data_IF_580621959511
#
_entry.id   IF_580621959511
#
_cell.length_a   1.000
_cell.length_b   1.000
_cell.length_c   1.000
_cell.angle_alpha   90.00
_cell.angle_beta   90.00
_cell.angle_gamma   90.00
#
_symmetry.space_group_name_H-M   'P 1'
#
loop_
_entity.id
_entity.type
_entity.pdbx_description
1 polymer ?
#
# COMPACT_ATOMS: atom_id res chain seq x y z
N UNK A 1 23.68 -6.86 -13.89
CA UNK A 1 23.11 -5.63 -13.22
C UNK A 1 22.77 -6.50 -11.54
N UNK A 2 23.04 -5.51 -10.52
CA UNK A 2 22.31 -6.48 -9.03
C UNK A 2 21.17 -6.45 -8.99
N UNK A 3 20.32 -7.13 -8.93
CA UNK A 3 19.23 -7.03 -8.64
C UNK A 3 19.21 -6.25 -7.38
N UNK A 4 19.34 -5.17 -7.19
CA UNK A 4 18.58 -4.19 -6.06
C UNK A 4 17.30 -4.57 -5.01
N UNK A 5 17.41 -5.02 -4.03
CA UNK A 5 16.60 -5.80 -3.08
C UNK A 5 15.96 -4.59 -2.67
N UNK A 6 14.13 -5.23 -2.62
CA UNK A 6 13.33 -4.14 -1.62
C UNK A 6 13.82 -3.65 -0.11
N UNK A 7 14.86 -4.75 0.28
CA UNK A 7 14.78 -4.73 1.78
C UNK A 7 15.35 -3.59 2.88
N UNK A 8 16.00 -2.81 2.05
CA UNK A 8 16.76 -1.79 2.35
C UNK A 8 14.96 -1.24 3.66
N UNK A 9 15.76 -0.97 4.85
CA UNK A 9 15.04 -0.44 6.73
C UNK A 9 14.46 0.52 6.38
N UNK A 10 14.83 1.41 5.29
CA UNK A 10 14.55 2.71 5.31
C UNK A 10 12.95 2.52 3.96
N UNK A 11 12.94 1.45 3.55
CA UNK A 11 11.92 1.95 1.73
C UNK A 11 10.87 1.10 3.00
N UNK A 12 11.27 0.20 3.77
CA UNK A 12 10.12 -0.42 4.91
C UNK A 12 9.34 0.27 5.41
N UNK A 13 10.02 1.18 6.23
CA UNK A 13 9.47 2.30 6.40
C UNK A 13 8.70 3.76 5.78
N UNK A 14 9.05 3.87 4.58
CA UNK A 14 8.46 4.96 4.16
C UNK A 14 7.07 4.05 3.49
N UNK A 15 7.24 2.91 2.96
CA UNK A 15 6.18 2.15 2.36
C UNK A 15 5.26 1.56 3.44
N UNK A 16 5.39 1.68 4.60
CA UNK A 16 4.90 1.35 5.94
C UNK A 16 4.19 2.57 6.49
N UNK A 17 4.94 3.91 6.39
CA UNK A 17 4.68 4.93 7.38
C UNK A 17 2.97 5.25 7.93
N UNK A 18 2.26 5.34 7.10
CA UNK A 18 0.38 4.83 7.57
C UNK A 18 0.60 4.19 8.47
N UNK A 19 1.00 2.97 8.29
CA UNK A 19 0.68 1.55 9.48
C UNK A 19 1.73 1.86 10.47
N UNK A 20 2.85 2.53 10.71
CA UNK A 20 3.11 2.76 12.06
C UNK A 20 2.52 4.08 12.68
N UNK A 21 1.81 4.93 11.72
CA UNK A 21 0.96 6.28 12.12
C UNK A 21 -0.11 5.85 12.78
N UNK A 22 -0.87 4.64 12.31
CA UNK A 22 -2.03 4.09 12.77
C UNK A 22 -1.59 3.38 14.09
N UNK A 23 -0.79 2.78 14.78
CA UNK A 23 0.16 2.19 15.55
C UNK A 23 0.09 3.20 16.60
N UNK A 24 0.96 4.42 16.32
CA UNK A 24 0.91 5.30 16.82
C UNK A 24 0.00 5.90 17.55
N UNK A 25 -1.08 6.23 16.89
CA UNK A 25 -2.11 7.13 16.93
C UNK A 25 -3.01 5.62 17.88
N UNK A 26 -3.50 4.63 17.55
CA UNK A 26 -3.92 3.53 18.45
C UNK A 26 -3.51 3.80 20.34
N UNK A 27 -1.74 3.63 20.17
CA UNK A 27 -0.91 4.25 21.54
C UNK A 27 -1.37 4.80 22.01
N UNK A 28 -1.43 5.96 21.62
CA UNK A 28 -1.67 7.31 22.05
C UNK A 28 -2.82 7.60 22.50
N UNK A 29 -4.03 6.92 21.89
CA UNK A 29 -5.21 7.01 22.54
C UNK A 29 -5.17 6.04 23.58
N UNK A 30 -4.96 4.88 23.71
CA UNK A 30 -4.96 4.17 24.58
C UNK A 30 -4.16 4.58 26.10
N UNK A 31 -2.82 5.51 25.89
CA UNK A 31 -2.36 6.52 26.80
C UNK A 31 -3.25 7.10 27.88
N UNK A 32 -4.64 7.63 27.57
CA UNK A 32 -5.63 8.53 28.11
C UNK A 32 -5.91 7.39 28.63
N UNK A 33 -6.11 8.49 30.09
CA UNK A 33 -6.85 7.28 31.01
C UNK A 33 -8.00 7.53 31.53
N UNK A 34 -8.80 7.34 30.75
CA UNK A 34 -10.55 7.46 30.62
C UNK A 34 -11.20 6.42 31.84
N UNK A 35 -10.12 5.65 32.16
CA UNK A 35 -10.46 4.74 33.50
C UNK A 35 -10.72 5.64 34.69
N UNK A 36 -10.13 6.67 34.84
CA UNK A 36 -10.16 7.56 35.95
C UNK A 36 -11.62 8.59 36.24
N UNK A 37 -12.35 8.68 35.06
CA UNK A 37 -13.53 9.89 34.90
C UNK A 37 -14.57 8.54 34.57
N UNK A 38 -14.40 7.65 33.94
CA UNK A 38 -15.98 6.55 33.85
C UNK A 38 -15.15 5.25 32.87
N UNK A 39 -15.83 3.81 33.73
CA UNK A 39 -15.20 2.54 32.80
C UNK A 39 -16.02 2.59 31.66
N UNK A 40 -17.67 3.14 31.12
CA UNK A 40 -17.82 3.03 30.16
C UNK A 40 -17.22 4.05 28.73
N UNK A 41 -16.30 5.34 29.36
CA UNK A 41 -15.76 6.05 28.61
C UNK A 41 -14.65 5.12 28.18
N UNK A 42 -14.15 4.06 29.04
CA UNK A 42 -13.02 2.86 28.77
C UNK A 42 -12.83 2.26 27.50
N UNK A 43 -14.33 1.75 27.48
CA UNK A 43 -15.00 0.89 26.71
C UNK A 43 -15.25 1.32 25.23
N UNK A 44 -15.66 3.11 25.26
CA UNK A 44 -15.66 3.41 24.02
C UNK A 44 -14.23 3.86 23.28
N UNK A 45 -13.36 3.89 24.23
CA UNK A 45 -11.98 4.37 23.32
C UNK A 45 -11.43 2.90 23.33
N UNK A 46 -12.22 1.72 23.56
CA UNK A 46 -11.22 0.18 22.95
C UNK A 46 -11.69 0.64 21.52
N UNK A 47 -12.92 0.71 21.34
CA UNK A 47 -13.14 0.91 19.55
C UNK A 47 -12.00 1.81 18.95
N UNK A 48 -11.72 2.89 19.08
CA UNK A 48 -10.79 3.67 17.92
C UNK A 48 -9.86 2.85 18.04
N UNK A 49 -9.04 2.44 19.38
CA UNK A 49 -7.90 1.64 19.55
C UNK A 49 -8.12 0.42 18.57
N UNK A 50 -8.52 -0.36 18.96
CA UNK A 50 -8.81 -1.74 18.15
C UNK A 50 -8.73 -1.50 16.64
N UNK A 51 -9.89 -0.74 16.13
CA UNK A 51 -9.70 -0.40 14.96
C UNK A 51 -8.33 0.23 14.17
N UNK A 52 -7.70 0.79 14.63
CA UNK A 52 -6.28 1.71 14.33
C UNK A 52 -5.21 0.18 14.32
N UNK A 53 -5.20 -0.36 15.47
CA UNK A 53 -4.27 -1.40 15.74
C UNK A 53 -4.33 -2.29 14.60
N UNK A 54 -5.90 -2.89 14.03
CA UNK A 54 -5.98 -3.44 13.25
C UNK A 54 -5.67 -3.53 11.68
N UNK A 55 -5.90 -2.22 11.65
CA UNK A 55 -5.65 -1.73 10.34
C UNK A 55 -4.23 -1.33 10.17
N UNK A 56 -3.54 -1.05 11.21
CA UNK A 56 -2.09 -1.03 10.92
C UNK A 56 -1.37 -2.38 10.83
N UNK A 57 -1.50 -3.55 11.71
CA UNK A 57 -1.59 -4.78 11.39
C UNK A 57 -1.93 -5.76 10.20
N UNK A 58 -3.01 -4.89 9.63
CA UNK A 58 -3.50 -5.77 8.38
C UNK A 58 -2.67 -5.13 6.97
N UNK A 59 -1.77 -3.81 7.31
CA UNK A 59 -1.19 -3.27 6.05
C UNK A 59 0.36 -3.74 6.43
N UNK A 60 0.29 -4.08 7.78
CA UNK A 60 2.49 -4.37 7.85
C UNK A 60 1.98 -5.94 7.53
N UNK A 61 0.73 -6.77 7.16
CA UNK A 61 1.00 -8.06 6.63
C UNK A 61 0.99 -8.25 5.02
N UNK A 62 0.39 -7.17 4.42
CA UNK A 62 1.05 -6.48 3.02
C UNK A 62 2.24 -6.47 2.51
N UNK A 63 3.05 -6.58 3.24
CA UNK A 63 4.56 -6.17 2.90
C UNK A 63 5.05 -7.28 2.16
N UNK A 64 4.87 -8.71 2.09
CA UNK A 64 5.46 -9.74 0.98
C UNK A 64 4.68 -9.24 -0.08
N UNK A 65 3.25 -8.69 -0.28
CA UNK A 65 2.78 -8.68 -1.76
C UNK A 65 3.21 -7.53 -1.91
N UNK A 66 3.37 -6.22 -1.25
CA UNK A 66 4.69 -5.24 -2.05
C UNK A 66 5.90 -5.09 -2.23
N UNK A 67 6.53 -6.31 -2.13
CA UNK A 67 7.87 -6.92 -1.92
C UNK A 67 7.70 -7.47 -3.74
N UNK A 68 6.63 -8.48 -3.94
CA UNK A 68 6.38 -8.90 -4.87
C UNK A 68 6.13 -8.00 -6.32
N UNK A 69 5.00 -7.19 -5.89
CA UNK A 69 4.73 -6.42 -6.66
C UNK A 69 5.65 -5.21 -7.60
N UNK A 70 6.80 -5.06 -6.44
CA UNK A 70 8.56 -4.83 -6.59
C UNK A 70 8.81 -4.98 -7.90
N UNK A 71 9.42 -6.26 -7.42
CA UNK A 71 9.93 -7.35 -8.34
C UNK A 71 9.37 -7.49 -9.81
N UNK A 72 8.14 -7.69 -9.85
CA UNK A 72 7.59 -7.56 -10.72
C UNK A 72 7.68 -6.64 -11.75
N UNK A 73 7.59 -5.30 -11.25
CA UNK A 73 7.51 -3.88 -11.66
C UNK A 73 8.87 -3.83 -12.46
N UNK A 74 9.98 -4.21 -11.26
CA UNK A 74 11.53 -3.94 -12.37
C UNK A 74 11.96 -4.99 -12.89
N UNK A 75 11.52 -6.29 -12.72
CA UNK A 75 11.68 -7.17 -14.37
C UNK A 75 11.11 -6.38 -15.59
N UNK A 76 9.95 -6.51 -15.05
CA UNK A 76 9.41 -5.93 -16.60
C UNK A 76 9.76 -4.50 -17.24
N UNK A 77 10.82 -3.73 -16.24
CA UNK A 77 10.76 -2.63 -16.82
C UNK A 77 12.59 -2.23 -16.60
N UNK A 78 13.09 -3.54 -16.59
CA UNK A 78 14.33 -3.64 -16.39
C UNK A 78 15.63 -3.42 -17.80
N UNK A 79 15.01 -3.73 -18.91
CA UNK A 79 15.27 -3.88 -20.38
C UNK A 79 14.62 -2.55 -20.99
N UNK A 80 13.39 -2.23 -21.28
CA UNK A 80 12.07 -2.10 -21.97
C UNK A 80 11.23 -0.84 -20.86
N UNK A 81 11.13 0.55 -20.82
CA UNK A 81 9.90 0.97 -19.93
C UNK A 81 8.97 0.81 -20.61
N UNK A 82 8.01 0.01 -19.95
CA UNK A 82 6.42 -0.24 -20.16
C UNK A 82 5.53 0.53 -19.47
N UNK A 83 5.27 1.97 -19.90
CA UNK A 83 4.26 3.21 -18.79
C UNK A 83 3.54 2.05 -18.41
N UNK A 84 2.72 1.25 -19.28
CA UNK A 84 1.32 -0.01 -19.23
C UNK A 84 1.09 -0.31 -17.72
N UNK A 85 2.41 -0.93 -17.52
CA UNK A 85 2.45 -2.00 -16.43
C UNK A 85 2.60 -1.21 -15.54
N UNK A 86 2.12 0.46 -14.81
CA UNK A 86 2.28 0.93 -14.33
C UNK A 86 0.97 1.24 -13.76
N UNK A 87 0.30 1.61 -14.92
CA UNK A 87 -1.24 2.06 -14.57
C UNK A 87 -2.23 1.77 -13.50
N UNK A 88 -2.06 0.29 -13.15
CA UNK A 88 -2.67 -0.64 -11.90
C UNK A 88 -2.23 -0.12 -10.60
N UNK A 89 -1.19 0.46 -10.20
CA UNK A 89 -0.21 0.78 -9.37
C UNK A 89 -0.61 2.40 -9.30
N UNK A 90 -0.72 3.34 -10.43
CA UNK A 90 -0.65 4.50 -10.03
C UNK A 90 -2.34 4.84 -9.54
N UNK A 91 -3.62 4.26 -9.63
CA UNK A 91 -4.75 4.14 -8.94
C UNK A 91 -4.58 4.32 -7.62
N UNK A 92 -3.85 3.68 -6.56
CA UNK A 92 -3.68 3.45 -5.30
C UNK A 92 -2.37 3.91 -4.71
N UNK A 93 -2.50 4.98 -3.08
CA UNK A 93 -1.88 5.78 -2.95
C UNK A 93 -0.74 5.03 -1.98
N UNK A 94 -0.74 3.61 -1.83
CA UNK A 94 0.05 2.58 -1.37
C UNK A 94 0.95 2.51 -2.94
N UNK A 95 0.59 1.71 -4.02
CA UNK A 95 0.98 1.42 -5.06
C UNK A 95 1.78 2.95 -5.98
N UNK A 96 1.57 4.06 -5.72
CA UNK A 96 2.13 5.37 -6.45
C UNK A 96 3.63 5.49 -5.17
N UNK A 97 3.56 5.25 -4.28
CA UNK A 97 4.63 5.38 -3.43
C UNK A 97 5.68 4.25 -4.00
N UNK A 98 5.45 2.76 -4.26
CA UNK A 98 5.63 2.20 -5.06
C UNK A 98 6.47 2.19 -5.97
N UNK A 99 5.08 2.54 -6.87
CA UNK A 99 6.28 3.31 -8.43
C UNK A 99 6.95 4.55 -8.12
N UNK A 100 7.09 5.43 -6.99
CA UNK A 100 7.93 6.27 -7.18
C UNK A 100 9.39 5.49 -6.51
N UNK A 101 9.85 4.49 -5.38
CA UNK A 101 10.70 3.59 -5.37
C UNK A 101 11.15 2.81 -6.86
N UNK A 102 10.32 2.19 -7.81
CA UNK A 102 10.86 1.51 -8.44
C UNK A 102 11.55 2.65 -9.70
N UNK A 103 10.91 3.48 -9.97
CA UNK A 103 11.51 4.75 -10.96
C UNK A 103 12.93 4.99 -10.63
N UNK A 104 12.86 5.05 -9.06
CA UNK A 104 14.29 5.58 -8.32
C UNK A 104 15.37 4.74 -8.73
N UNK A 105 14.76 3.26 -8.61
CA UNK A 105 15.29 2.22 -8.66
C UNK A 105 16.29 1.86 -10.21
N UNK A 106 15.29 2.17 -10.95
CA UNK A 106 15.68 2.57 -12.41
C UNK A 106 16.25 3.62 -13.33
N UNK A 107 16.63 4.57 -12.20
CA UNK A 107 17.09 5.87 -12.88
C UNK A 107 16.06 6.98 -13.53
N UNK A 108 14.90 6.86 -13.34
CA UNK A 108 13.67 6.97 -14.65
C UNK A 108 12.68 8.28 -13.42
N UNK A 109 13.32 8.31 -12.53
CA UNK A 109 12.62 9.05 -11.48
C UNK A 109 11.67 10.37 -12.30
N UNK A 110 11.89 11.00 -13.21
CA UNK A 110 11.67 11.98 -13.94
C UNK A 110 9.84 11.58 -14.79
N UNK A 111 10.47 10.17 -14.94
CA UNK A 111 9.26 9.60 -15.60
C UNK A 111 7.87 9.33 -14.65
N UNK A 112 7.79 9.74 -13.10
CA UNK A 112 6.58 10.08 -12.50
C UNK A 112 5.62 10.70 -13.04
N UNK A 113 6.15 12.36 -13.40
CA UNK A 113 5.15 12.92 -13.82
C UNK A 113 4.59 12.79 -15.03
N UNK A 114 5.24 11.73 -16.04
CA UNK A 114 4.23 11.64 -16.72
C UNK A 114 3.28 10.60 -16.95
N UNK A 115 3.24 9.40 -16.01
CA UNK A 115 2.73 8.43 -14.84
C UNK A 115 1.31 8.55 -14.54
N UNK A 116 1.73 10.24 -13.91
CA UNK A 116 0.29 10.97 -13.19
C UNK A 116 -0.72 10.84 -13.83
N UNK A 117 -0.40 10.99 -15.56
CA UNK A 117 -1.64 11.04 -16.25
C UNK A 117 -2.52 9.74 -16.18
N UNK A 118 -1.84 8.89 -16.09
CA UNK A 118 -2.85 7.52 -16.11
C UNK A 118 -3.72 7.08 -14.98
N UNK A 119 -3.61 8.09 -13.80
CA UNK A 119 -4.43 8.11 -12.44
C UNK A 119 -5.98 8.62 -13.25
N UNK A 120 -7.20 7.92 -13.40
CA UNK A 120 -8.26 8.14 -13.11
C UNK A 120 -9.29 8.95 -11.70
N UNK A 121 -9.86 9.52 -12.68
CA UNK A 121 -10.67 10.13 -11.53
C UNK A 121 -11.38 9.53 -10.17
N UNK A 122 -11.06 10.54 -8.80
CA UNK A 122 -11.33 9.37 -7.95
C UNK A 122 -12.67 9.03 -7.83
N UNK A 123 -13.54 9.61 -8.19
CA UNK A 123 -15.18 9.31 -8.89
C UNK A 123 -15.29 7.92 -9.32
N UNK A 124 -14.61 7.76 -10.29
CA UNK A 124 -14.47 6.39 -11.11
C UNK A 124 -13.67 5.22 -10.05
N UNK A 125 -12.38 5.58 -9.11
CA UNK A 125 -12.24 4.67 -8.80
C UNK A 125 -12.96 4.23 -7.28
N UNK A 126 -13.66 5.00 -6.72
CA UNK A 126 -15.04 5.05 -5.58
C UNK A 126 -15.93 3.93 -6.61
N UNK A 127 -16.32 4.21 -7.69
CA UNK A 127 -17.42 3.03 -8.01
C UNK A 127 -16.71 2.14 -8.59
N UNK A 128 -15.60 1.59 -8.99
CA UNK A 128 -15.06 0.52 -8.90
C UNK A 128 -14.39 -0.38 -7.76
N UNK A 129 -14.38 0.55 -6.95
CA UNK A 129 -13.77 -0.54 -5.27
C UNK A 129 -15.44 -0.87 -5.07
N UNK A 130 -16.44 -0.25 -5.32
CA UNK A 130 -17.57 -0.66 -4.46
C UNK A 130 -18.12 -1.74 -5.55
N UNK A 131 -17.52 -2.54 -7.12
CA UNK A 131 -17.62 -3.61 -7.19
C UNK A 131 -16.91 -4.57 -6.73
N UNK A 132 -17.35 -5.86 -6.37
CA UNK A 132 -16.51 -7.00 -5.99
C UNK A 132 -15.46 -7.36 -7.09
N UNK A 133 -14.36 -7.35 -7.21
CA UNK A 133 -13.18 -7.80 -8.22
C UNK A 133 -13.18 -9.43 -8.09
N UNK A 134 -13.94 -9.96 -9.14
CA UNK A 134 -13.63 -11.78 -8.99
C UNK A 134 -12.27 -11.44 -9.67
N UNK A 135 -11.11 -12.30 -8.83
CA UNK A 135 -9.83 -13.00 -9.72
C UNK A 135 -10.50 -14.61 -10.36
N UNK A 136 -10.05 -14.11 -11.26
CA UNK A 136 -10.37 -15.67 -12.09
C UNK A 136 -9.13 -16.21 -12.16
N UNK A 137 -8.45 -17.08 -12.13
CA UNK A 137 -7.20 -17.69 -12.23
C UNK A 137 -7.74 -18.80 -13.30
N UNK A 138 -6.78 -18.56 -13.66
CA UNK A 138 -6.23 -19.47 -15.44
C UNK A 138 -5.41 -20.44 -15.28
N UNK A 139 -5.80 -21.66 -15.31
CA UNK A 139 -4.74 -22.96 -14.72
C UNK A 139 -4.53 -23.88 -16.53
N UNK A 140 -3.90 -24.14 -17.35
CA UNK A 140 -3.67 -24.67 -18.13
C UNK A 140 -5.02 -24.80 -18.95
N UNK A 141 -5.63 -22.53 -19.73
CA UNK A 141 -6.06 -22.15 -20.48
C UNK A 141 -7.70 -22.40 -19.62
N UNK A 142 -8.09 -23.20 -18.54
CA UNK A 142 -8.93 -23.53 -18.26
C UNK A 142 -9.70 -22.43 -17.08
N UNK A 143 -10.90 -21.71 -17.09
CA UNK A 143 -10.71 -20.93 -15.76
C UNK A 143 -11.40 -21.67 -14.47
N UNK A 144 -10.68 -21.17 -13.51
CA UNK A 144 -11.16 -22.09 -11.52
C UNK A 144 -11.14 -21.34 -11.49
#
# INVERSE_FOLDING_TARGET
>A
MAVKTVSTFSRFIYLNAYAFLLVFMGIGIALVPLYRISPWLTALQAIPVLVCLANGLKIFRSWKDKGRKYRILMERNSETFRPDSFTEYMQAPCGRLLVRIVLKDLGKSDMYSSLLKLRKPVMDNLRTSCTPQKTIVYIDGKKV
#
